data_IF_672296830701
#
_entry.id   IF_672296830701
#
_cell.length_a   1.000
_cell.length_b   1.000
_cell.length_c   1.000
_cell.angle_alpha   90.00
_cell.angle_beta   90.00
_cell.angle_gamma   90.00
#
_symmetry.space_group_name_H-M   'P 1'
#
loop_
_entity.id
_entity.type
_entity.pdbx_description
1 polymer ?
#
# COMPACT_ATOMS: atom_id res chain seq x y z
N UNK A 1 10.53 -18.79 -2.76
CA UNK A 1 10.39 -17.63 -4.21
C UNK A 1 9.00 -16.53 -4.01
N UNK A 2 8.65 -15.42 -3.82
CA UNK A 2 7.76 -14.75 -3.65
C UNK A 2 7.29 -14.72 -5.49
N UNK A 3 5.99 -14.88 -5.41
CA UNK A 3 5.87 -15.05 -7.37
C UNK A 3 5.32 -13.65 -7.33
N UNK A 4 5.68 -12.85 -8.66
CA UNK A 4 5.40 -11.12 -9.05
C UNK A 4 4.09 -11.77 -9.74
N UNK A 5 3.44 -10.63 -9.77
CA UNK A 5 1.93 -10.62 -10.26
C UNK A 5 1.89 -9.65 -10.77
N UNK A 6 1.32 -9.67 -12.26
CA UNK A 6 1.06 -8.40 -13.11
C UNK A 6 -0.34 -8.18 -13.08
N UNK A 7 -1.02 -6.75 -12.59
CA UNK A 7 -2.11 -6.13 -12.44
C UNK A 7 -2.88 -6.00 -13.54
N UNK A 8 -4.18 -5.29 -14.10
CA UNK A 8 -4.94 -5.04 -14.92
C UNK A 8 -4.64 -3.96 -15.75
N UNK A 9 -3.95 -2.76 -14.36
CA UNK A 9 -3.44 -1.90 -15.27
C UNK A 9 -1.95 -2.02 -15.62
N UNK A 10 -1.51 -3.07 -15.87
CA UNK A 10 -0.27 -3.65 -16.45
C UNK A 10 1.37 -4.13 -15.71
N UNK A 11 0.71 -3.26 -14.42
CA UNK A 11 2.01 -3.36 -13.39
C UNK A 11 2.27 -4.34 -13.09
N UNK A 12 3.77 -4.11 -12.07
CA UNK A 12 4.32 -5.90 -12.18
C UNK A 12 4.33 -5.42 -10.58
N UNK A 13 4.05 -6.64 -9.54
CA UNK A 13 3.96 -6.36 -7.94
C UNK A 13 4.85 -7.51 -7.66
N UNK A 14 4.93 -7.11 -6.17
CA UNK A 14 5.76 -7.70 -5.40
C UNK A 14 4.76 -9.39 -4.71
N UNK A 15 3.69 -9.08 -5.15
CA UNK A 15 2.92 -10.40 -4.14
C UNK A 15 1.88 -10.25 -5.22
N UNK A 16 0.87 -11.55 -5.10
CA UNK A 16 -0.59 -11.72 -5.67
C UNK A 16 -1.18 -10.40 -4.63
N UNK A 17 -1.00 -10.69 -3.59
CA UNK A 17 -2.02 -9.73 -2.81
C UNK A 17 -2.30 -8.55 -3.42
N UNK A 18 -1.12 -7.69 -3.37
CA UNK A 18 -0.24 -6.42 -4.11
C UNK A 18 -1.63 -6.09 -5.26
N UNK A 19 -1.32 -7.04 -6.51
CA UNK A 19 -1.99 -7.22 -7.79
C UNK A 19 -3.36 -7.40 -7.07
N UNK A 20 -4.17 -7.82 -6.41
CA UNK A 20 -5.39 -7.87 -6.09
C UNK A 20 -5.99 -6.57 -5.30
N UNK A 21 -5.27 -5.57 -4.56
CA UNK A 21 -5.15 -4.37 -4.49
C UNK A 21 -5.42 -3.34 -5.34
N UNK A 22 -4.80 -3.48 -6.47
CA UNK A 22 -4.17 -2.61 -7.55
C UNK A 22 -5.25 -2.75 -8.43
N UNK A 23 -5.77 -4.28 -8.88
CA UNK A 23 -7.27 -4.45 -9.65
C UNK A 23 -8.59 -4.06 -8.94
N UNK A 24 -8.07 -3.74 -7.90
CA UNK A 24 -9.53 -3.67 -6.92
C UNK A 24 -9.78 -1.85 -7.05
N UNK A 25 -8.58 -0.96 -6.89
CA UNK A 25 -8.64 0.15 -7.15
C UNK A 25 -8.81 0.94 -8.46
N UNK A 26 -8.26 0.51 -9.07
CA UNK A 26 -8.10 0.48 -10.87
C UNK A 26 -10.05 0.15 -11.34
N UNK A 27 -10.64 -0.65 -10.39
CA UNK A 27 -11.94 -0.92 -10.87
C UNK A 27 -12.95 -0.35 -10.35
N UNK A 28 -12.23 0.30 -8.98
CA UNK A 28 -13.25 1.69 -8.57
C UNK A 28 -13.22 2.41 -8.96
N UNK A 29 -12.17 3.41 -9.71
CA UNK A 29 -11.69 4.57 -9.92
C UNK A 29 -11.44 5.62 -8.91
N UNK A 30 -10.32 4.74 -8.53
CA UNK A 30 -9.92 5.05 -7.19
C UNK A 30 -8.11 5.65 -8.04
N UNK A 31 -7.88 6.56 -7.93
CA UNK A 31 -6.13 6.91 -8.10
C UNK A 31 -4.88 6.59 -7.30
N UNK A 32 -4.09 5.80 -8.14
CA UNK A 32 -3.39 4.98 -7.20
C UNK A 32 -2.01 5.40 -7.87
N UNK A 33 -0.39 5.21 -7.42
CA UNK A 33 0.29 5.41 -8.12
C UNK A 33 1.14 4.39 -6.87
N UNK A 34 1.27 2.86 -8.04
CA UNK A 34 2.61 1.68 -7.22
C UNK A 34 3.64 1.98 -7.40
N UNK A 35 4.54 1.55 -6.22
CA UNK A 35 5.82 1.30 -5.90
C UNK A 35 6.60 2.90 -6.08
N UNK A 36 5.30 4.17 -5.41
CA UNK A 36 6.08 5.37 -4.96
C UNK A 36 7.41 5.66 -4.15
N UNK A 37 7.69 6.14 -4.80
CA UNK A 37 9.64 6.47 -3.95
C UNK A 37 8.98 7.31 -2.73
N UNK A 38 9.30 6.75 -1.64
CA UNK A 38 8.96 7.70 -0.31
C UNK A 38 9.77 8.96 -0.19
N UNK A 39 9.78 10.06 -0.04
CA UNK A 39 10.59 11.28 -0.06
C UNK A 39 11.87 11.42 0.98
N UNK A 40 12.68 11.72 -0.25
CA UNK A 40 14.08 11.19 0.38
C UNK A 40 14.67 10.27 0.88
N UNK A 41 14.33 8.88 0.48
CA UNK A 41 14.32 7.97 0.89
C UNK A 41 14.66 6.87 -0.37
N UNK A 42 15.40 5.76 -0.06
CA UNK A 42 15.62 4.45 -1.16
C UNK A 42 14.24 3.82 -0.91
N UNK A 43 13.38 3.84 -0.18
CA UNK A 43 12.16 2.91 -0.13
C UNK A 43 11.65 3.24 -1.06
N UNK A 44 10.08 2.22 -1.31
CA UNK A 44 9.07 2.45 -2.25
C UNK A 44 8.14 2.19 -1.07
N UNK A 45 7.12 2.94 -1.33
CA UNK A 45 5.46 2.33 -0.53
C UNK A 45 4.94 0.77 -1.58
N UNK A 46 3.99 0.29 -1.30
CA UNK A 46 2.88 -0.65 -2.21
C UNK A 46 2.16 0.57 -3.21
N UNK A 47 1.65 1.08 -2.74
CA UNK A 47 0.48 2.07 -2.98
C UNK A 47 0.94 4.15 -2.77
N UNK A 48 -0.03 4.87 -3.33
CA UNK A 48 0.18 5.91 -3.09
C UNK A 48 -1.24 6.75 -3.42
N UNK A 49 -2.14 6.85 -3.15
CA UNK A 49 -3.48 7.43 -3.45
C UNK A 49 -3.37 9.38 -3.67
N UNK A 50 -3.29 9.77 -4.76
CA UNK A 50 -2.42 10.98 -4.71
C UNK A 50 -3.72 12.04 -4.20
N UNK A 51 -4.88 11.82 -4.45
CA UNK A 51 -6.25 12.27 -4.46
C UNK A 51 -6.24 12.34 -2.60
N UNK A 52 -5.54 11.68 -2.06
CA UNK A 52 -5.76 11.49 -0.55
C UNK A 52 -4.63 11.56 0.11
N UNK A 53 -3.20 12.07 -0.50
CA UNK A 53 -2.57 12.28 -0.10
C UNK A 53 -2.19 10.65 1.22
N UNK A 54 -2.35 10.06 0.46
CA UNK A 54 -2.33 8.72 1.58
C UNK A 54 -1.69 7.39 0.66
N UNK A 55 -0.34 7.38 1.78
CA UNK A 55 0.57 6.47 1.81
C UNK A 55 0.12 4.76 2.38
N UNK A 56 -0.12 3.88 1.37
CA UNK A 56 -0.35 2.59 1.67
C UNK A 56 0.20 1.30 1.55
N UNK A 57 0.55 0.91 2.60
CA UNK A 57 1.59 -0.52 2.97
C UNK A 57 0.80 -2.08 2.75
N UNK A 58 0.79 -2.75 2.25
CA UNK A 58 0.86 -4.08 2.61
C UNK A 58 1.05 -5.00 3.40
N UNK A 59 0.59 -5.34 4.53
CA UNK A 59 1.45 -6.71 5.34
C UNK A 59 0.73 -7.75 5.27
N UNK A 60 1.74 -8.83 4.69
CA UNK A 60 1.09 -9.83 3.90
C UNK A 60 1.88 -11.01 5.46
N UNK A 61 2.59 -10.39 6.57
CA UNK A 61 3.17 -10.75 6.69
C UNK A 61 2.96 -11.29 8.72
N UNK A 62 2.01 -10.41 8.97
CA UNK A 62 1.61 -10.05 10.22
C UNK A 62 1.15 -10.67 11.08
N UNK A 63 0.29 -12.03 10.35
CA UNK A 63 0.10 -13.24 11.39
C UNK A 63 1.04 -14.38 11.37
N UNK A 64 2.17 -14.15 10.98
CA UNK A 64 3.13 -15.01 10.77
C UNK A 64 4.47 -14.43 11.47
N UNK A 65 4.76 -13.00 11.46
CA UNK A 65 5.93 -12.79 11.69
C UNK A 65 6.28 -11.00 11.78
N UNK A 66 6.70 -10.57 13.14
CA UNK A 66 7.15 -8.95 12.66
C UNK A 66 7.97 -9.03 11.03
N UNK A 67 7.10 -7.63 10.45
CA UNK A 67 8.59 -7.17 9.37
C UNK A 67 9.09 -5.81 9.59
N UNK A 68 10.28 -5.76 9.86
CA UNK A 68 11.39 -4.98 9.80
C UNK A 68 11.38 -3.90 8.69
N UNK A 69 10.88 -4.25 7.59
CA UNK A 69 11.17 -3.56 6.70
C UNK A 69 9.33 -2.60 6.81
N UNK A 70 8.80 -3.35 7.40
CA UNK A 70 7.52 -2.55 7.56
C UNK A 70 7.82 -1.37 8.73
N UNK A 71 8.05 -1.94 9.79
CA UNK A 71 8.30 -0.95 10.80
C UNK A 71 9.38 -0.03 10.90
N UNK A 72 9.97 -0.25 9.69
CA UNK A 72 11.15 0.85 9.05
C UNK A 72 10.73 2.26 9.04
N UNK A 73 9.23 1.70 7.63
CA UNK A 73 8.07 2.45 6.80
C UNK A 73 7.65 3.51 7.94
N UNK A 74 7.15 2.41 8.85
CA UNK A 74 5.92 3.11 9.65
C UNK A 74 6.85 4.26 9.98
N UNK A 75 7.68 3.82 10.86
CA UNK A 75 8.72 5.07 11.84
C UNK A 75 9.33 6.01 10.82
N UNK A 76 9.28 5.61 9.70
CA UNK A 76 9.77 6.59 8.44
C UNK A 76 8.03 7.66 8.26
N UNK A 77 7.00 7.14 8.02
CA UNK A 77 5.88 8.01 8.15
C UNK A 77 5.65 8.98 9.19
N UNK A 78 5.61 8.36 9.85
CA UNK A 78 5.45 8.64 11.46
C UNK A 78 6.97 10.41 11.81
N UNK A 79 7.88 10.11 11.33
CA UNK A 79 8.64 11.02 11.76
C UNK A 79 8.66 12.37 10.85
N UNK A 80 8.28 11.41 9.55
CA UNK A 80 8.19 12.76 8.83
C UNK A 80 6.29 13.33 8.64
N UNK A 81 5.52 12.87 9.49
CA UNK A 81 4.15 13.55 8.91
C UNK A 81 3.38 13.19 7.77
N UNK A 82 4.00 12.18 7.69
CA UNK A 82 2.88 11.08 5.78
C UNK A 82 1.83 10.96 6.84
N UNK A 83 0.75 10.96 5.89
CA UNK A 83 -0.40 10.03 6.36
C UNK A 83 -0.13 8.42 5.81
N UNK A 84 -0.25 8.12 6.67
CA UNK A 84 -0.16 6.16 5.80
C UNK A 84 -1.49 5.17 6.40
N UNK A 85 -1.48 3.76 5.64
CA UNK A 85 -2.26 3.34 6.28
C UNK A 85 -1.76 2.00 5.69
N UNK A 86 -1.66 0.76 6.86
CA UNK A 86 -1.02 -0.63 6.94
C UNK A 86 -2.19 -1.33 6.76
N UNK A 87 -2.59 -1.99 5.45
CA UNK A 87 -3.82 -3.31 5.02
C UNK A 87 -3.44 -4.69 5.36
N UNK A 88 -4.20 -5.26 5.72
CA UNK A 88 -3.75 -6.69 6.10
C UNK A 88 -4.92 -7.62 4.90
N UNK A 89 -4.75 -9.15 4.93
CA UNK A 89 -5.15 -9.60 4.22
C UNK A 89 -6.51 -9.66 4.15
N UNK A 90 -7.38 -9.82 5.40
CA UNK A 90 -8.80 -10.10 6.01
C UNK A 90 -9.35 -8.34 5.64
N UNK A 91 -8.58 -7.48 5.50
CA UNK A 91 -9.53 -6.28 5.85
C UNK A 91 -9.05 -5.09 4.84
N UNK A 92 -8.20 -5.15 3.88
CA UNK A 92 -7.86 -3.70 3.49
C UNK A 92 -8.98 -3.07 2.65
N UNK A 93 -9.77 -3.87 1.96
CA UNK A 93 -10.87 -3.21 1.20
C UNK A 93 -11.66 -1.82 1.97
N UNK A 94 -12.04 -2.56 3.09
CA UNK A 94 -12.86 -2.02 3.87
C UNK A 94 -11.75 -0.80 4.55
N UNK A 95 -10.81 -1.21 5.31
CA UNK A 95 -9.85 -0.14 5.86
C UNK A 95 -9.33 0.98 4.92
N UNK A 96 -9.14 0.83 3.34
CA UNK A 96 -9.20 1.71 2.56
C UNK A 96 -10.17 2.96 2.57
N UNK A 97 -11.35 1.98 2.19
CA UNK A 97 -12.85 2.73 2.20
C UNK A 97 -13.29 3.55 2.91
N UNK A 98 -13.10 2.81 4.37
CA UNK A 98 -12.95 3.95 5.62
C UNK A 98 -12.12 5.08 5.42
N UNK A 99 -10.64 5.15 4.97
CA UNK A 99 -9.51 5.98 4.83
C UNK A 99 -9.92 7.09 4.26
N UNK A 100 -10.47 6.82 2.78
CA UNK A 100 -11.32 7.30 1.75
C UNK A 100 -12.16 8.71 1.76
N UNK A 101 -13.36 7.69 2.72
CA UNK A 101 -14.68 8.03 2.74
C UNK A 101 -14.73 9.00 4.01
N UNK A 102 -13.71 8.79 5.25
CA UNK A 102 -13.26 9.77 6.03
C UNK A 102 -12.95 11.05 5.80
N UNK A 103 -11.91 11.17 4.60
CA UNK A 103 -11.64 12.52 4.23
C UNK A 103 -9.92 12.36 5.02
N UNK A 104 -8.35 12.78 3.94
CA UNK A 104 -7.47 12.97 5.00
C UNK A 104 -7.45 13.51 5.78
#
# INVERSE_FOLDING_TARGET
MWQKAIGIDGEIYDSKSEANVADWLFGSDIEYEPHKKLPKSRSVSDFYLPEYDLWVEYDGLMEVRADDKLERKKAFYEKHGLNFLIITRDNWQRDILERVELGG
#
